data_IF_984072343699
#
_entry.id   IF_984072343699
#
_cell.length_a   1.000
_cell.length_b   1.000
_cell.length_c   1.000
_cell.angle_alpha   90.00
_cell.angle_beta   90.00
_cell.angle_gamma   90.00
#
_symmetry.space_group_name_H-M   'P 1'
#
loop_
_entity.id
_entity.type
_entity.pdbx_description
1 polymer ?
#
# COMPACT_ATOMS: atom_id res chain seq x y z
N UNK A 1 33.23 -5.73 3.31
CA UNK A 1 31.62 -5.99 3.52
C UNK A 1 31.43 -6.67 2.77
N UNK A 2 30.35 -7.36 3.50
CA UNK A 2 29.24 -8.42 2.94
C UNK A 2 28.26 -7.92 2.48
N UNK A 3 27.71 -7.58 1.32
CA UNK A 3 26.74 -7.07 0.71
C UNK A 3 25.31 -7.94 1.02
N UNK A 4 25.71 -9.45 1.58
CA UNK A 4 24.28 -10.34 1.25
C UNK A 4 23.65 -10.35 2.51
N UNK A 5 24.32 -9.15 3.71
CA UNK A 5 24.00 -8.85 5.23
C UNK A 5 22.81 -7.60 5.26
N UNK A 6 22.85 -6.98 3.90
CA UNK A 6 21.70 -5.57 3.13
C UNK A 6 20.75 -5.99 2.86
N UNK A 7 19.87 -6.74 3.15
CA UNK A 7 18.56 -7.61 2.72
C UNK A 7 17.45 -6.94 2.60
N UNK A 8 17.36 -6.24 1.64
CA UNK A 8 16.20 -5.04 1.96
C UNK A 8 14.57 -5.86 1.54
N UNK A 9 14.70 -6.64 0.39
CA UNK A 9 14.10 -7.48 0.45
C UNK A 9 13.37 -8.46 1.53
N UNK A 10 14.00 -8.91 2.29
CA UNK A 10 13.69 -9.86 3.50
C UNK A 10 12.84 -8.99 4.48
N UNK A 11 13.42 -7.51 4.45
CA UNK A 11 12.94 -6.78 5.50
C UNK A 11 11.48 -5.81 5.22
N UNK A 12 11.71 -5.62 4.20
CA UNK A 12 9.90 -5.23 3.13
C UNK A 12 9.22 -6.83 3.20
N UNK A 13 9.29 -7.80 2.94
CA UNK A 13 8.42 -8.65 2.87
C UNK A 13 7.74 -8.99 4.32
N UNK A 14 8.60 -8.38 5.82
CA UNK A 14 7.54 -8.43 7.10
C UNK A 14 6.93 -7.54 7.31
N UNK A 15 6.48 -6.36 6.47
CA UNK A 15 5.57 -5.05 6.39
C UNK A 15 5.68 -4.34 7.53
N UNK A 16 5.29 -3.54 7.48
CA UNK A 16 5.02 -2.45 8.56
C UNK A 16 3.90 -1.53 8.48
N UNK A 17 3.19 -1.39 10.08
CA UNK A 17 1.74 -0.77 10.32
C UNK A 17 1.87 0.79 10.03
N UNK A 18 1.19 1.09 9.52
CA UNK A 18 1.10 2.42 9.28
C UNK A 18 -0.17 2.70 10.14
N UNK A 19 -0.62 3.86 11.07
CA UNK A 19 -1.04 4.37 11.47
C UNK A 19 -1.84 5.73 10.67
N UNK A 20 -2.72 5.54 9.94
CA UNK A 20 -3.59 6.69 9.47
C UNK A 20 -3.55 7.95 9.83
N UNK A 21 -3.39 8.96 9.25
CA UNK A 21 -3.52 10.59 9.68
C UNK A 21 -4.38 11.13 8.46
N UNK A 22 -5.04 12.28 9.54
CA UNK A 22 -5.70 12.90 8.93
C UNK A 22 -5.59 14.19 7.77
N UNK A 23 -5.53 13.89 6.12
CA UNK A 23 -5.12 14.16 5.13
C UNK A 23 -4.77 15.73 5.04
N UNK A 24 -5.54 16.56 6.15
CA UNK A 24 -5.33 17.74 5.99
C UNK A 24 -4.79 18.86 7.36
N UNK A 25 -4.59 17.92 8.05
CA UNK A 25 -4.23 18.37 10.08
C UNK A 25 -3.06 17.43 10.28
N UNK A 26 -2.60 16.38 9.54
CA UNK A 26 -1.73 15.40 9.81
C UNK A 26 -2.12 14.94 11.40
N UNK A 27 -2.93 15.03 12.48
CA UNK A 27 -3.90 14.11 13.51
C UNK A 27 -3.41 12.89 13.12
N UNK A 28 -2.94 11.78 13.86
CA UNK A 28 -3.68 10.14 14.11
C UNK A 28 -5.35 10.10 14.05
N UNK A 29 -5.93 9.43 13.37
CA UNK A 29 -7.19 9.12 13.07
C UNK A 29 -7.12 7.87 13.95
N UNK A 30 -8.30 8.47 14.86
CA UNK A 30 -8.26 7.55 15.87
C UNK A 30 -9.87 7.17 15.91
N UNK A 31 -10.36 6.00 16.91
CA UNK A 31 -11.85 5.90 16.78
C UNK A 31 -12.22 6.29 18.34
N UNK A 32 -13.28 6.02 18.49
CA UNK A 32 -14.14 6.80 19.89
C UNK A 32 -13.74 6.01 21.03
N UNK A 33 -13.20 5.13 21.16
CA UNK A 33 -12.09 4.34 22.38
C UNK A 33 -10.56 5.17 22.00
N UNK A 34 -10.32 5.80 20.94
CA UNK A 34 -8.56 5.94 21.23
C UNK A 34 -7.84 5.34 20.65
N UNK A 35 -8.13 3.77 20.00
CA UNK A 35 -8.02 3.59 18.93
C UNK A 35 -7.14 3.36 17.66
N UNK A 36 -6.16 3.48 17.44
CA UNK A 36 -5.48 3.91 16.04
C UNK A 36 -6.48 2.81 14.83
N UNK A 37 -6.27 4.05 13.71
CA UNK A 37 -6.86 3.71 12.83
C UNK A 37 -5.86 3.09 11.84
N UNK A 38 -5.00 1.75 11.31
CA UNK A 38 -3.94 1.25 10.93
C UNK A 38 -4.05 0.56 9.70
N UNK A 39 -3.39 0.39 9.19
CA UNK A 39 -2.69 -0.72 7.85
C UNK A 39 -1.17 -1.41 7.50
N UNK A 40 -1.54 -2.14 7.66
CA UNK A 40 -0.17 -2.76 7.46
C UNK A 40 0.45 -3.15 6.15
N UNK A 41 0.89 -2.92 5.78
CA UNK A 41 1.62 -2.73 3.95
C UNK A 41 2.83 -3.76 4.18
N UNK A 42 3.32 -4.08 2.95
CA UNK A 42 4.83 -4.64 2.37
C UNK A 42 5.66 -3.37 1.86
N UNK A 43 6.57 -3.49 2.13
CA UNK A 43 7.38 -2.76 1.15
C UNK A 43 7.84 -2.79 0.06
N UNK A 44 8.00 -1.72 -0.91
CA UNK A 44 8.20 -1.78 -2.38
C UNK A 44 9.36 -2.82 -2.99
N UNK A 45 10.53 -3.20 -1.76
CA UNK A 45 11.22 -3.78 -2.07
C UNK A 45 10.73 -5.76 -1.73
N UNK A 46 9.42 -5.80 -1.33
CA UNK A 46 9.26 -7.06 -1.31
C UNK A 46 8.90 -8.35 -2.11
N UNK A 47 8.97 -9.51 -1.62
CA UNK A 47 8.55 -10.06 -3.28
C UNK A 47 7.19 -10.10 -3.74
N UNK A 48 6.55 -9.75 -3.08
CA UNK A 48 4.84 -9.19 -3.42
C UNK A 48 4.61 -8.60 -3.89
N UNK A 49 5.18 -7.11 -3.52
CA UNK A 49 5.09 -5.72 -4.17
C UNK A 49 5.67 -6.23 -5.70
N UNK A 50 7.06 -6.77 -5.54
CA UNK A 50 7.83 -6.99 -7.19
C UNK A 50 6.95 -7.87 -8.04
N UNK A 51 6.22 -9.19 -7.08
CA UNK A 51 5.85 -9.92 -8.23
C UNK A 51 4.60 -9.33 -9.38
N UNK A 52 3.90 -8.59 -7.98
CA UNK A 52 2.73 -7.80 -9.00
C UNK A 52 3.25 -6.35 -9.27
N UNK A 53 4.13 -5.36 -9.64
CA UNK A 53 4.62 -4.84 -10.30
C UNK A 53 4.78 -5.32 -11.75
N UNK A 54 5.33 -6.32 -12.08
CA UNK A 54 6.03 -6.90 -13.05
C UNK A 54 4.50 -7.54 -13.68
N UNK A 55 3.68 -8.07 -12.97
CA UNK A 55 2.73 -8.46 -13.77
C UNK A 55 1.84 -7.45 -13.94
N UNK A 56 1.26 -6.44 -13.46
CA UNK A 56 0.58 -5.36 -13.56
C UNK A 56 1.22 -4.81 -14.95
N UNK A 57 2.81 -4.23 -14.51
CA UNK A 57 3.29 -3.54 -15.87
C UNK A 57 3.33 -4.28 -17.39
N UNK A 58 3.61 -5.62 -16.98
CA UNK A 58 3.73 -6.38 -18.44
C UNK A 58 1.95 -6.50 -18.84
N UNK A 59 0.93 -6.37 -18.11
CA UNK A 59 -0.20 -6.52 -18.84
C UNK A 59 -0.92 -4.62 -19.87
N UNK A 60 0.29 -3.78 -18.99
CA UNK A 60 -0.55 -2.35 -19.56
C UNK A 60 0.72 -2.58 -20.78
N UNK A 61 1.62 -2.83 -20.91
CA UNK A 61 2.49 -2.89 -21.64
C UNK A 61 1.78 -3.79 -22.98
N UNK A 62 1.58 -4.59 -23.11
CA UNK A 62 0.57 -5.70 -23.93
C UNK A 62 -0.59 -5.14 -24.43
N UNK A 63 -1.01 -4.44 -23.34
CA UNK A 63 -2.46 -3.57 -23.38
C UNK A 63 -2.28 -2.51 -24.62
N UNK A 64 -1.59 -1.50 -24.49
CA UNK A 64 -0.84 -0.37 -24.90
C UNK A 64 -0.22 -0.40 -25.91
N UNK A 65 0.65 -1.32 -26.14
CA UNK A 65 1.76 -1.53 -26.75
C UNK A 65 2.49 -0.22 -27.17
N UNK A 66 2.31 0.25 -28.52
CA UNK A 66 3.01 1.29 -29.09
C UNK A 66 2.34 2.57 -28.60
N UNK A 67 1.56 2.70 -28.09
CA UNK A 67 0.67 3.35 -27.87
C UNK A 67 1.08 3.89 -26.44
N UNK A 68 1.23 5.49 -25.73
CA UNK A 68 1.09 5.84 -24.54
C UNK A 68 0.03 5.43 -23.57
N UNK A 69 0.59 4.93 -22.08
CA UNK A 69 -0.36 4.44 -21.23
C UNK A 69 -0.99 5.81 -20.90
N UNK A 70 -2.16 5.96 -20.81
CA UNK A 70 -2.93 6.86 -20.12
C UNK A 70 -3.11 6.83 -18.64
N UNK A 71 -2.70 8.63 -18.48
CA UNK A 71 -2.74 8.51 -16.65
C UNK A 71 -3.15 8.01 -15.48
N UNK A 72 -4.55 7.43 -16.04
CA UNK A 72 -5.98 6.51 -15.36
C UNK A 72 -5.02 5.30 -15.17
N UNK A 73 -4.59 5.03 -16.07
CA UNK A 73 -4.04 3.34 -16.29
C UNK A 73 -3.27 2.99 -15.11
N UNK A 74 -2.12 3.78 -15.23
CA UNK A 74 -1.04 4.11 -14.25
C UNK A 74 -1.26 4.44 -12.87
N UNK A 75 -2.21 5.19 -12.89
CA UNK A 75 -2.58 5.50 -11.38
C UNK A 75 -4.03 4.16 -10.80
N UNK A 76 -4.89 3.43 -11.69
CA UNK A 76 -5.15 2.12 -11.48
C UNK A 76 -3.78 0.85 -11.21
N UNK A 77 -2.81 1.10 -11.69
CA UNK A 77 -1.92 0.26 -11.62
C UNK A 77 -1.13 -0.12 -10.19
N UNK A 78 -1.16 1.11 -9.62
CA UNK A 78 -0.40 1.73 -8.41
C UNK A 78 -1.11 1.59 -7.35
N UNK A 79 -2.57 1.03 -7.69
CA UNK A 79 -3.75 0.98 -6.68
C UNK A 79 -4.04 -0.63 -6.20
N UNK A 80 -4.10 -1.35 -7.54
CA UNK A 80 -3.36 -2.68 -7.69
C UNK A 80 -2.19 -3.43 -6.64
N UNK A 81 -1.48 -2.92 -7.08
CA UNK A 81 -0.37 -3.25 -6.59
C UNK A 81 -0.11 -3.11 -4.99
N UNK A 82 -0.51 -1.62 -4.31
CA UNK A 82 -0.73 -1.60 -3.10
C UNK A 82 -1.72 -2.11 -2.53
N UNK A 83 -2.98 -2.33 -3.23
CA UNK A 83 -3.77 -3.57 -2.73
C UNK A 83 -3.30 -5.05 -2.57
N UNK A 84 -2.31 -5.76 -3.45
CA UNK A 84 -1.96 -6.69 -2.87
C UNK A 84 -1.30 -6.94 -2.09
N UNK A 85 -0.20 -5.45 -1.75
CA UNK A 85 0.90 -5.32 -0.66
C UNK A 85 0.13 -5.22 0.44
N UNK A 86 -1.23 -4.94 0.78
CA UNK A 86 -1.55 -4.87 2.08
C UNK A 86 -1.80 -6.45 2.89
N UNK A 87 -1.31 -6.14 4.12
CA UNK A 87 -1.39 -7.61 4.68
C UNK A 87 -3.14 -7.40 5.62
N UNK A 88 -3.03 -6.30 6.13
CA UNK A 88 -4.06 -6.48 7.56
C UNK A 88 -4.41 -5.09 7.70
N UNK A 89 -5.52 -4.83 7.92
CA UNK A 89 -6.12 -3.79 9.01
C UNK A 89 -6.48 -3.10 10.16
N UNK A 90 -6.88 -2.21 10.74
CA UNK A 90 -7.61 -2.55 12.10
C UNK A 90 -8.96 -2.63 11.95
N UNK A 91 -9.40 -3.20 12.74
CA UNK A 91 -10.81 -4.02 12.71
C UNK A 91 -12.03 -2.42 12.80
N UNK A 92 -11.58 -1.47 13.33
CA UNK A 92 -12.04 -0.45 13.38
C UNK A 92 -12.27 0.42 12.27
N UNK A 93 -11.50 0.43 11.00
CA UNK A 93 -12.02 0.71 9.86
C UNK A 93 -13.15 0.28 9.30
N UNK A 94 -13.95 1.52 9.26
CA UNK A 94 -15.14 1.84 8.45
C UNK A 94 -15.60 2.53 6.86
N UNK A 95 -16.49 1.76 6.43
CA UNK A 95 -16.52 3.12 5.18
C UNK A 95 -18.03 2.77 4.41
N UNK A 96 -18.79 3.74 4.49
CA UNK A 96 -20.36 3.71 4.11
C UNK A 96 -21.55 3.30 5.32
N UNK A 97 -20.47 3.60 6.70
CA UNK A 97 -21.29 3.56 7.77
C UNK A 97 -21.62 1.87 8.45
N UNK A 98 -20.62 1.22 7.73
CA UNK A 98 -20.06 -0.36 8.10
C UNK A 98 -18.85 -0.85 7.85
N UNK A 99 -18.27 -1.58 9.03
CA UNK A 99 -16.93 -2.51 8.96
C UNK A 99 -16.69 -2.91 7.49
N UNK A 100 -15.43 -2.56 7.18
CA UNK A 100 -14.96 -2.63 6.08
C UNK A 100 -13.71 -4.17 6.58
N UNK A 101 -14.35 -4.91 5.42
CA UNK A 101 -12.70 -6.26 5.97
C UNK A 101 -11.92 -6.04 4.93
N UNK A 102 -10.53 -6.60 5.18
CA UNK A 102 -9.43 -6.49 4.37
C UNK A 102 -9.55 -7.65 3.66
N UNK A 103 -9.85 -7.19 2.40
CA UNK A 103 -9.94 -8.18 1.12
C UNK A 103 -8.84 -7.00 0.19
N UNK A 104 -8.52 -7.86 -0.64
CA UNK A 104 -7.56 -7.47 -2.12
C UNK A 104 -8.67 -6.24 -2.99
N UNK A 105 -10.20 -6.67 -2.91
CA UNK A 105 -10.94 -6.15 -3.94
C UNK A 105 -11.19 -4.67 -2.93
N UNK A 106 -11.55 -4.70 -1.41
CA UNK A 106 -11.87 -3.26 -0.69
C UNK A 106 -10.94 -2.67 -0.59
N UNK A 107 -9.23 -3.42 -0.61
CA UNK A 107 -8.67 -2.29 -0.10
C UNK A 107 -8.64 -1.66 -1.81
N UNK A 108 -8.28 -1.98 -2.72
CA UNK A 108 -7.93 -1.20 -4.43
C UNK A 108 -9.27 0.03 -4.57
N UNK A 109 -10.69 -0.56 -3.40
CA UNK A 109 -11.72 0.75 -4.04
C UNK A 109 -11.34 1.30 -3.02
N UNK A 110 -11.21 0.99 -2.10
CA UNK A 110 -10.69 2.53 -0.68
C UNK A 110 -9.54 2.90 -0.70
N UNK A 111 -8.29 2.60 -1.70
CA UNK A 111 -7.77 3.34 -2.75
C UNK A 111 -8.15 4.12 -3.61
N UNK A 112 -8.50 3.62 -4.30
CA UNK A 112 -9.02 4.62 -5.33
C UNK A 112 -10.28 5.67 -4.84
N UNK A 113 -11.32 5.24 -3.91
CA UNK A 113 -12.03 6.18 -3.63
C UNK A 113 -11.68 7.29 -2.45
N UNK A 114 -10.55 6.95 -1.60
CA UNK A 114 -9.68 7.85 -1.08
C UNK A 114 -8.15 7.55 -1.26
N UNK A 115 -8.06 8.48 -1.98
CA UNK A 115 -5.98 8.44 -2.76
C UNK A 115 -5.20 8.80 -1.29
N UNK A 116 -5.82 9.60 -0.29
CA UNK A 116 -4.91 10.01 0.39
C UNK A 116 -4.53 8.51 1.13
N UNK A 117 -5.33 8.13 1.14
CA UNK A 117 -4.74 6.53 2.56
C UNK A 117 -3.79 6.37 1.50
N UNK A 118 -4.04 6.02 0.30
CA UNK A 118 -2.88 5.31 -0.71
C UNK A 118 -1.42 5.99 -0.93
N UNK A 119 -1.57 7.58 -0.78
CA UNK A 119 -0.54 8.31 -0.29
C UNK A 119 0.09 8.05 0.52
N UNK A 120 -0.36 7.92 1.47
CA UNK A 120 0.20 7.64 3.13
C UNK A 120 1.04 6.32 3.14
N UNK A 121 0.11 4.84 2.79
CA UNK A 121 0.74 3.77 2.11
C UNK A 121 1.88 4.01 1.56
N UNK A 122 2.35 4.91 -0.15
CA UNK A 122 3.14 4.56 -1.08
C UNK A 122 3.98 4.77 0.12
N UNK A 123 4.16 5.76 0.29
CA UNK A 123 5.18 6.96 1.01
C UNK A 123 5.65 6.19 2.01
N UNK A 124 5.09 5.07 2.82
CA UNK A 124 5.82 4.19 4.05
C UNK A 124 6.58 2.93 3.38
N UNK A 125 5.56 2.37 1.95
CA UNK A 125 6.26 1.18 1.24
C UNK A 125 7.72 1.59 0.76
N UNK A 126 7.77 2.93 0.65
CA UNK A 126 8.91 3.40 -0.27
C UNK A 126 9.98 3.78 0.81
N UNK A 127 9.80 3.97 2.15
CA UNK A 127 10.72 4.21 3.18
C UNK A 127 11.40 3.22 3.89
N UNK A 128 12.31 2.82 3.20
CA UNK A 128 13.19 1.30 3.20
C UNK A 128 13.76 1.27 4.71
N UNK A 129 14.02 2.56 5.57
CA UNK A 129 14.75 3.04 6.69
C UNK A 129 13.45 2.68 7.58
N UNK A 130 12.04 2.40 7.88
CA UNK A 130 11.54 1.95 8.07
C UNK A 130 11.38 -0.01 8.35
N UNK A 131 11.53 -0.17 7.27
CA UNK A 131 11.42 -1.91 7.04
C UNK A 131 12.53 -2.14 7.98
N UNK A 132 13.79 -1.89 7.04
CA UNK A 132 15.32 -2.22 7.80
C UNK A 132 15.62 -1.86 9.27
N UNK A 133 15.17 -0.80 9.69
CA UNK A 133 16.01 -0.81 10.68
C UNK A 133 14.67 -0.66 11.74
N UNK A 134 13.48 -1.39 11.59
CA UNK A 134 12.42 -1.76 12.94
C UNK A 134 13.01 -2.33 13.97
#
# INVERSE_FOLDING_TARGET
MDLANIDLQAAADEGVEVKLQHPATGEYLLDEEGEHLAITVLGKDSTTWQNAAKRVNTRNANRYKDRKIPPAAIEAALYEILAESTVKWSKNIEFDGAALKCTKENAAMLYEKRNWIAEQLMEAAADRASYFLK
#
